data_IF_006995615913
#
_entry.id   IF_006995615913
#
_cell.length_a   1.000
_cell.length_b   1.000
_cell.length_c   1.000
_cell.angle_alpha   90.00
_cell.angle_beta   90.00
_cell.angle_gamma   90.00
#
_symmetry.space_group_name_H-M   'P 1'
#
loop_
_entity.id
_entity.type
_entity.pdbx_description
1 polymer ?
#
# COMPACT_ATOMS: atom_id res chain seq x y z
N UNK A 1 -25.82 -15.75 6.98
CA UNK A 1 -24.88 -16.43 7.59
C UNK A 1 -23.09 -16.09 7.75
N UNK A 2 -22.68 -16.74 8.36
CA UNK A 2 -20.92 -16.86 8.48
C UNK A 2 -20.57 -17.76 7.33
N UNK A 3 -19.61 -17.51 6.57
CA UNK A 3 -19.10 -18.41 5.26
C UNK A 3 -18.01 -19.23 6.06
N UNK A 4 -16.84 -18.05 6.30
CA UNK A 4 -15.43 -18.34 6.81
C UNK A 4 -14.93 -17.60 7.99
N UNK A 5 -14.01 -17.53 8.77
CA UNK A 5 -13.16 -16.73 9.54
C UNK A 5 -11.63 -17.40 9.02
N UNK A 6 -10.87 -16.47 9.31
CA UNK A 6 -9.45 -16.49 8.54
C UNK A 6 -8.38 -16.02 9.97
N UNK A 7 -7.80 -16.85 10.52
CA UNK A 7 -7.27 -15.70 11.96
C UNK A 7 -6.02 -15.80 11.45
N UNK A 8 -5.17 -14.33 11.25
CA UNK A 8 -4.17 -14.01 11.04
C UNK A 8 -2.70 -13.57 12.58
N UNK A 9 -1.83 -13.68 12.39
CA UNK A 9 -1.11 -13.67 13.73
C UNK A 9 -1.05 -12.07 14.63
N UNK A 10 -1.80 -11.53 13.71
CA UNK A 10 -2.26 -10.51 14.59
C UNK A 10 -3.59 -9.41 13.96
N UNK A 11 -3.74 -8.12 14.76
CA UNK A 11 -4.77 -7.30 13.86
C UNK A 11 -4.08 -7.18 12.37
N UNK A 12 -5.48 -7.01 12.21
CA UNK A 12 -5.71 -6.28 10.23
C UNK A 12 -5.93 -4.70 10.18
N UNK A 13 -5.13 -4.13 9.80
CA UNK A 13 -5.37 -2.87 10.10
C UNK A 13 -5.97 -2.72 8.39
N UNK A 14 -5.76 -3.11 7.44
CA UNK A 14 -5.97 -2.98 6.12
C UNK A 14 -7.65 -3.25 6.06
N UNK A 15 -8.37 -2.33 4.53
CA UNK A 15 -8.80 -2.36 4.29
C UNK A 15 -8.90 -3.65 3.42
N UNK A 16 -9.44 -5.07 3.31
CA UNK A 16 -9.50 -6.13 2.04
C UNK A 16 -9.84 -5.51 0.63
N UNK A 17 -8.65 -6.29 -0.12
CA UNK A 17 -9.08 -5.98 -1.41
C UNK A 17 -9.06 -7.42 -2.38
N UNK A 18 -10.33 -7.64 -2.96
CA UNK A 18 -10.47 -8.71 -4.23
C UNK A 18 -10.03 -9.09 -5.20
N UNK A 19 -9.33 -9.53 -5.77
CA UNK A 19 -9.20 -9.83 -7.43
C UNK A 19 -9.98 -10.07 -7.88
N UNK A 20 -9.50 -10.42 -9.36
CA UNK A 20 -10.91 -10.65 -10.49
C UNK A 20 -11.00 -12.56 -10.78
N UNK A 21 -10.14 -13.05 -10.06
CA UNK A 21 -10.09 -14.61 -9.48
C UNK A 21 -10.34 -14.84 -8.32
N UNK A 22 -11.06 -13.99 -8.03
CA UNK A 22 -11.50 -13.77 -6.08
C UNK A 22 -10.38 -14.20 -5.13
N UNK A 23 -9.19 -14.17 -4.94
CA UNK A 23 -8.22 -13.87 -4.41
C UNK A 23 -8.66 -12.64 -3.43
N UNK A 24 -8.43 -12.83 -1.97
CA UNK A 24 -8.20 -11.97 -1.15
C UNK A 24 -7.07 -11.35 -0.36
N UNK A 25 -6.82 -10.02 -0.66
CA UNK A 25 -5.57 -9.56 0.09
C UNK A 25 -5.72 -8.85 1.39
N UNK A 26 -5.06 -8.94 2.63
CA UNK A 26 -5.23 -7.99 3.33
C UNK A 26 -3.66 -8.20 4.55
N UNK A 27 -3.42 -7.12 5.01
CA UNK A 27 -2.41 -6.45 5.79
C UNK A 27 -2.71 -6.54 7.11
N UNK A 28 -1.45 -7.36 7.35
CA UNK A 28 -1.68 -7.72 9.11
C UNK A 28 -0.25 -7.49 9.58
N UNK A 29 -0.24 -6.89 11.16
CA UNK A 29 0.66 -7.03 12.01
C UNK A 29 0.61 -8.54 13.14
N UNK A 30 1.89 -9.41 12.77
CA UNK A 30 1.83 -10.49 13.24
C UNK A 30 2.63 -10.47 14.45
N UNK A 31 1.92 -10.82 15.65
CA UNK A 31 3.09 -10.88 17.12
C UNK A 31 3.13 -11.86 17.44
N UNK A 32 4.87 -12.38 17.52
CA UNK A 32 5.00 -13.40 18.25
C UNK A 32 4.23 -13.59 19.80
N UNK A 33 4.10 -12.91 20.71
CA UNK A 33 3.76 -13.02 22.07
C UNK A 33 3.22 -11.97 22.66
N UNK A 34 3.46 -10.72 22.10
CA UNK A 34 2.96 -8.90 22.91
C UNK A 34 3.29 -8.17 21.98
N UNK A 35 2.39 -7.56 21.85
CA UNK A 35 2.40 -6.05 20.44
C UNK A 35 3.34 -5.19 21.19
N UNK A 36 3.65 -4.96 22.23
CA UNK A 36 4.63 -3.79 22.65
C UNK A 36 6.25 -4.38 22.99
N UNK A 37 6.08 -5.35 23.34
CA UNK A 37 7.72 -6.54 23.46
C UNK A 37 8.01 -7.47 22.61
N UNK A 38 7.33 -8.13 21.86
CA UNK A 38 7.33 -9.20 21.14
C UNK A 38 7.88 -8.92 19.74
N UNK A 39 8.62 -9.61 19.14
CA UNK A 39 9.52 -9.69 17.39
C UNK A 39 7.54 -9.47 17.04
N UNK A 40 7.67 -8.47 16.14
CA UNK A 40 6.91 -8.10 14.86
C UNK A 40 7.23 -8.28 13.55
N UNK A 41 6.21 -8.94 12.93
CA UNK A 41 6.38 -9.03 11.72
C UNK A 41 5.20 -8.60 11.29
N UNK A 42 5.30 -8.38 9.42
CA UNK A 42 4.11 -7.77 8.60
C UNK A 42 3.49 -8.06 7.87
N UNK A 43 2.91 -8.80 7.12
CA UNK A 43 2.33 -9.40 6.15
C UNK A 43 1.32 -9.12 4.82
N UNK A 44 1.61 -9.20 3.72
CA UNK A 44 0.74 -9.27 2.74
C UNK A 44 0.45 -10.48 3.24
N UNK A 45 -1.00 -10.72 3.37
CA UNK A 45 -1.77 -11.99 2.88
C UNK A 45 -2.47 -12.38 1.97
N UNK A 46 -2.38 -13.61 1.08
CA UNK A 46 -3.63 -13.97 -0.37
C UNK A 46 -4.48 -15.07 0.50
N UNK A 47 -5.36 -14.93 0.47
CA UNK A 47 -6.72 -15.47 0.89
C UNK A 47 -7.27 -16.72 -0.29
N UNK A 48 -7.62 -17.78 -0.41
CA UNK A 48 -8.35 -18.13 -1.60
C UNK A 48 -9.45 -17.89 -1.31
N UNK A 49 -10.82 -18.08 -2.28
CA UNK A 49 -12.27 -17.77 -1.64
C UNK A 49 -13.19 -18.44 -0.89
N UNK A 50 -12.52 -19.51 -0.33
CA UNK A 50 -12.53 -20.10 0.35
C UNK A 50 -12.67 -20.20 1.73
N UNK A 51 -11.54 -19.23 1.63
CA UNK A 51 -10.80 -18.89 3.39
C UNK A 51 -9.68 -19.47 3.64
N UNK A 52 -8.81 -20.31 2.82
CA UNK A 52 -7.59 -20.45 2.90
C UNK A 52 -6.33 -19.66 2.47
N UNK A 53 -5.63 -20.56 3.28
CA UNK A 53 -4.50 -19.83 2.84
C UNK A 53 -3.70 -19.71 1.55
N UNK A 54 -3.71 -18.65 0.53
CA UNK A 54 -3.26 -19.14 -0.71
C UNK A 54 -1.24 -18.79 -0.33
N UNK A 55 -0.80 -17.85 -0.05
CA UNK A 55 0.26 -17.34 0.44
C UNK A 55 0.30 -16.12 1.13
N UNK A 56 1.28 -15.75 2.00
CA UNK A 56 1.86 -15.00 2.31
C UNK A 56 3.64 -14.34 1.84
N UNK A 57 3.56 -12.48 2.32
CA UNK A 57 4.61 -12.03 2.16
C UNK A 57 5.32 -10.81 2.92
N UNK A 58 6.11 -11.40 3.82
CA UNK A 58 6.82 -10.45 4.88
C UNK A 58 7.48 -8.71 4.45
N UNK A 59 7.34 -8.17 4.51
CA UNK A 59 8.01 -6.76 4.42
C UNK A 59 8.87 -6.45 5.76
N UNK A 60 9.55 -4.86 5.56
CA UNK A 60 10.44 -5.08 6.74
C UNK A 60 9.95 -4.37 7.83
N UNK A 61 8.75 -4.07 7.76
CA UNK A 61 8.10 -3.22 9.06
C UNK A 61 6.74 -3.04 8.74
N UNK A 62 6.04 -1.94 9.85
CA UNK A 62 4.36 -2.42 9.96
C UNK A 62 3.69 -1.62 8.11
N UNK A 63 2.49 -2.49 7.63
CA UNK A 63 2.23 -1.97 6.85
C UNK A 63 0.67 -1.87 7.30
N UNK A 64 0.51 -0.30 7.23
CA UNK A 64 -0.67 0.74 7.70
C UNK A 64 -1.65 0.88 6.19
N UNK A 65 -0.99 0.49 5.27
CA UNK A 65 -1.65 0.75 3.87
C UNK A 65 -2.95 -0.55 3.57
N UNK A 66 -3.73 -0.05 3.01
CA UNK A 66 -4.27 -1.28 2.08
C UNK A 66 -3.67 -1.69 0.69
N UNK A 67 -4.13 -2.96 0.63
CA UNK A 67 -3.44 -2.93 -0.89
C UNK A 67 -3.93 -2.76 -2.29
N UNK A 68 -3.30 -2.27 -3.14
CA UNK A 68 -4.30 -2.07 -4.53
C UNK A 68 -3.98 -3.09 -5.68
N UNK A 69 -4.50 -3.50 -6.41
CA UNK A 69 -4.43 -4.36 -7.20
C UNK A 69 -4.09 -3.60 -9.05
N UNK A 70 -3.29 -3.66 -9.45
CA UNK A 70 -3.06 -3.47 -10.75
C UNK A 70 -3.70 -4.03 -11.86
N UNK A 71 -4.59 -3.31 -13.44
CA UNK A 71 -5.05 -4.57 -13.39
C UNK A 71 -3.96 -5.71 -14.52
N UNK A 72 -2.73 -5.71 -14.32
CA UNK A 72 -2.01 -6.97 -14.72
C UNK A 72 -2.37 -7.97 -13.28
N UNK A 73 -2.25 -7.69 -12.28
CA UNK A 73 -3.25 -8.60 -11.23
C UNK A 73 -1.72 -8.36 -10.08
N UNK A 74 -0.52 -7.48 -10.58
CA UNK A 74 -0.19 -6.71 -9.16
C UNK A 74 -0.22 -6.10 -7.96
N UNK A 75 -0.01 -6.80 -6.97
CA UNK A 75 -0.38 -6.00 -5.76
C UNK A 75 0.89 -5.20 -5.12
N UNK A 76 0.21 -3.90 -4.73
CA UNK A 76 1.04 -2.97 -4.13
C UNK A 76 0.93 -2.73 -2.89
N UNK A 77 1.43 -2.11 -2.57
CA UNK A 77 1.62 -2.06 -0.46
C UNK A 77 3.07 -0.96 -0.34
N UNK A 78 2.09 0.40 0.38
CA UNK A 78 3.47 0.84 1.16
C UNK A 78 3.59 -0.15 2.89
N UNK A 79 4.77 0.08 3.36
CA UNK A 79 5.10 -0.21 4.09
C UNK A 79 6.04 1.02 5.05
N UNK A 80 6.10 1.11 6.72
CA UNK A 80 7.18 1.86 7.52
C UNK A 80 8.22 1.60 7.42
N UNK A 81 8.93 0.71 6.28
CA UNK A 81 10.40 0.44 6.27
C UNK A 81 10.69 1.71 4.70
N UNK A 82 10.06 2.37 4.92
CA UNK A 82 10.04 3.41 3.56
C UNK A 82 10.29 2.84 1.92
N UNK A 83 9.98 1.20 1.71
CA UNK A 83 9.70 0.44 0.54
C UNK A 83 8.38 0.56 0.28
N UNK A 84 7.53 0.76 -0.79
CA UNK A 84 6.80 0.37 -2.30
C UNK A 84 7.38 -0.60 -2.48
N UNK A 85 6.44 -1.73 -2.01
CA UNK A 85 6.12 -3.16 -2.94
C UNK A 85 5.71 -3.50 -3.79
N UNK A 86 6.01 -4.27 -4.73
CA UNK A 86 4.96 -5.11 -6.08
C UNK A 86 5.36 -6.34 -6.02
N UNK A 87 3.96 -6.90 -5.57
CA UNK A 87 4.20 -8.69 -5.72
C UNK A 87 3.50 -9.03 -6.98
N UNK A 88 3.84 -10.22 -7.38
CA UNK A 88 3.91 -11.00 -8.10
C UNK A 88 1.73 -11.73 -7.61
N UNK A 89 1.08 -11.95 -8.52
CA UNK A 89 0.21 -13.17 -7.95
C UNK A 89 -0.01 -14.32 -7.57
N UNK A 90 1.44 -14.70 -7.48
CA UNK A 90 2.17 -15.82 -7.18
C UNK A 90 2.78 -15.43 -5.79
N UNK A 91 2.51 -14.36 -4.86
CA UNK A 91 2.94 -13.81 -3.62
C UNK A 91 5.01 -13.27 -3.67
N UNK A 92 5.27 -13.77 -5.27
CA UNK A 92 6.65 -13.43 -5.57
C UNK A 92 6.68 -11.81 -5.54
N UNK A 93 8.12 -11.19 -5.32
CA UNK A 93 8.57 -10.44 -5.10
C UNK A 93 8.72 -9.43 -6.73
N UNK A 94 7.78 -8.64 -7.30
CA UNK A 94 8.43 -8.17 -8.70
C UNK A 94 9.51 -7.25 -8.43
N UNK A 95 9.06 -6.12 -8.01
CA UNK A 95 10.24 -5.27 -7.39
C UNK A 95 9.86 -4.35 -6.07
N UNK A 96 11.08 -3.60 -5.76
CA UNK A 96 10.20 -2.67 -4.99
C UNK A 96 11.16 -1.12 -4.48
N UNK A 97 10.99 -0.44 -4.98
CA UNK A 97 11.16 0.81 -4.54
C UNK A 97 11.28 1.80 -3.34
N UNK A 98 12.51 2.11 -2.86
CA UNK A 98 13.09 3.19 -1.93
C UNK A 98 12.77 4.52 -1.83
N UNK A 99 11.56 4.74 -1.19
CA UNK A 99 11.25 6.08 -0.80
C UNK A 99 12.26 6.84 0.22
N UNK A 100 11.77 8.29 0.45
CA UNK A 100 12.59 9.07 1.46
C UNK A 100 12.00 9.20 3.11
N UNK A 101 10.46 8.45 3.04
CA UNK A 101 9.88 8.11 4.32
C UNK A 101 8.83 7.45 4.23
N UNK A 102 8.31 6.96 5.19
CA UNK A 102 7.41 6.08 5.43
C UNK A 102 6.28 5.78 4.72
N UNK A 103 5.67 4.86 4.52
CA UNK A 103 4.79 4.59 3.80
C UNK A 103 3.23 4.40 4.08
N UNK A 104 2.58 4.92 4.90
CA UNK A 104 1.15 4.47 5.33
C UNK A 104 -0.02 5.10 4.66
N UNK A 105 0.10 5.53 3.56
CA UNK A 105 -1.05 5.61 2.90
C UNK A 105 -1.48 4.50 1.98
N UNK A 106 -2.30 4.34 1.89
CA UNK A 106 -2.82 3.28 0.69
C UNK A 106 -2.53 3.56 -0.70
N UNK A 107 -2.37 3.10 -1.69
CA UNK A 107 -2.30 3.28 -3.18
C UNK A 107 -2.99 3.01 -3.71
N UNK A 108 -2.90 3.93 -5.48
CA UNK A 108 -4.33 4.01 -6.17
C UNK A 108 -3.34 3.07 -7.45
N UNK A 109 -3.85 2.96 -8.72
CA UNK A 109 -3.51 2.34 -9.65
C UNK A 109 -4.27 2.93 -10.82
N UNK A 110 -3.89 3.88 -11.62
CA UNK A 110 -4.86 4.27 -12.62
C UNK A 110 -4.60 2.76 -14.06
N UNK A 111 -5.54 3.67 -14.71
CA UNK A 111 -5.68 1.97 -16.01
C UNK A 111 -4.39 1.89 -16.62
N UNK A 112 -3.64 3.15 -16.78
CA UNK A 112 -2.56 3.03 -17.82
C UNK A 112 -1.22 2.01 -16.69
N UNK A 113 -1.45 1.65 -15.22
CA UNK A 113 -0.59 0.92 -14.63
C UNK A 113 0.18 2.00 -13.82
N UNK A 114 0.33 3.16 -14.13
CA UNK A 114 0.98 4.28 -12.96
C UNK A 114 0.31 3.94 -11.65
N UNK A 115 1.08 3.84 -10.79
CA UNK A 115 0.78 3.64 -9.35
C UNK A 115 1.31 5.15 -8.53
N UNK A 116 0.40 5.15 -7.74
CA UNK A 116 0.30 7.04 -6.83
C UNK A 116 0.09 6.88 -5.83
N UNK A 117 0.88 7.17 -4.67
CA UNK A 117 1.00 7.13 -3.07
C UNK A 117 1.95 7.87 -2.10
N UNK A 118 1.37 8.53 -1.23
CA UNK A 118 1.44 9.54 -0.47
C UNK A 118 2.44 8.91 0.25
N UNK A 119 3.71 9.69 0.54
CA UNK A 119 4.93 9.24 1.44
C UNK A 119 5.05 10.49 2.59
N UNK A 120 5.29 10.11 3.83
CA UNK A 120 6.07 10.55 4.91
C UNK A 120 7.06 11.91 4.08
N UNK A 121 6.93 13.20 4.72
CA UNK A 121 7.72 14.53 4.19
C UNK A 121 7.22 15.22 2.95
N UNK A 122 5.93 14.88 3.18
CA UNK A 122 4.53 15.68 2.33
C UNK A 122 4.94 15.48 0.77
N UNK A 123 4.88 13.94 0.85
CA UNK A 123 5.22 13.92 -1.03
C UNK A 123 4.09 12.94 -1.81
N UNK A 124 3.58 13.03 -2.24
CA UNK A 124 3.11 12.01 -3.55
C UNK A 124 4.13 11.40 -4.57
N UNK A 125 4.35 10.26 -4.68
CA UNK A 125 5.27 9.75 -5.73
C UNK A 125 4.43 9.01 -6.93
N UNK A 126 4.84 9.09 -8.03
CA UNK A 126 3.93 8.39 -8.89
C UNK A 126 4.99 7.40 -9.78
N UNK A 127 4.61 6.15 -9.77
CA UNK A 127 5.81 5.13 -10.16
C UNK A 127 4.86 4.37 -11.21
N UNK A 128 5.97 4.26 -12.34
CA UNK A 128 6.05 3.31 -13.98
C UNK A 128 5.74 1.69 -13.02
N UNK A 129 4.87 1.04 -14.01
CA UNK A 129 4.55 0.02 -13.73
C UNK A 129 5.70 -1.07 -13.87
N UNK A 130 7.23 -0.74 -14.03
CA UNK A 130 8.24 -1.48 -13.39
C UNK A 130 9.17 -0.95 -12.43
N UNK A 131 7.92 0.16 -12.01
CA UNK A 131 9.24 0.00 -10.62
C UNK A 131 9.87 1.54 -10.48
N UNK A 132 10.00 2.06 -11.47
CA UNK A 132 10.82 3.04 -11.75
C UNK A 132 9.98 4.47 -11.19
N UNK A 133 10.83 5.57 -10.90
CA UNK A 133 9.83 6.67 -10.47
C UNK A 133 9.47 7.78 -11.83
N UNK A 134 8.36 7.85 -11.61
CA UNK A 134 7.69 8.82 -12.88
C UNK A 134 7.90 10.20 -12.66
N UNK A 135 7.80 10.57 -11.54
CA UNK A 135 7.92 11.95 -10.90
C UNK A 135 7.14 11.70 -9.13
N UNK A 136 7.87 13.06 -8.51
CA UNK A 136 6.95 13.29 -7.41
C UNK A 136 6.32 14.57 -7.65
N UNK A 137 5.83 15.17 -6.18
CA UNK A 137 5.19 16.04 -6.08
C UNK A 137 5.40 16.14 -4.46
N UNK A 138 5.17 17.65 -4.26
CA UNK A 138 5.92 17.92 -2.77
C UNK A 138 5.10 18.85 -2.62
N UNK A 139 4.50 19.10 -1.63
CA UNK A 139 3.74 19.83 -0.61
C UNK A 139 4.31 21.05 -0.57
N UNK A 140 3.47 22.11 -0.39
CA UNK A 140 3.81 23.66 -0.15
C UNK A 140 4.60 23.95 1.43
N UNK A 141 4.05 22.69 2.30
CA UNK A 141 5.00 23.22 3.45
C UNK A 141 5.77 22.24 3.58
N UNK A 142 7.12 22.42 4.49
CA UNK A 142 7.91 21.30 4.64
C UNK A 142 8.50 21.62 6.19
N UNK A 143 7.89 20.94 6.67
CA UNK A 143 8.25 20.60 8.50
C UNK A 143 8.65 19.62 8.59
N UNK A 144 9.83 19.65 9.90
CA UNK A 144 10.03 18.26 9.91
C UNK A 144 9.44 17.47 11.04
N UNK A 145 8.94 16.14 10.96
CA UNK A 145 8.34 15.48 11.52
C UNK A 145 6.67 15.54 10.89
N UNK A 146 6.70 16.05 9.37
CA UNK A 146 5.26 15.99 8.64
C UNK A 146 5.23 14.75 8.07
N UNK A 147 3.98 13.79 8.17
CA UNK A 147 3.44 12.99 8.21
C UNK A 147 2.72 12.82 6.57
N UNK A 148 2.65 12.09 5.71
CA UNK A 148 1.34 11.96 4.73
C UNK A 148 0.60 10.60 5.18
N UNK A 149 -0.70 10.84 5.44
CA UNK A 149 -1.54 9.43 6.30
C UNK A 149 -2.65 9.18 4.96
N UNK A 150 -2.76 10.48 4.44
CA UNK A 150 -4.25 10.43 3.34
C UNK A 150 -4.10 9.91 2.01
N UNK A 151 -4.98 8.71 1.55
CA UNK A 151 -4.26 8.09 0.40
C UNK A 151 -4.85 8.30 -0.64
N UNK A 152 -4.37 8.82 -2.22
CA UNK A 152 -4.60 9.50 -3.28
C UNK A 152 -5.78 8.48 -3.35
N UNK A 153 -6.70 9.46 -4.24
CA UNK A 153 -7.96 9.57 -5.64
C UNK A 153 -7.54 9.83 -6.64
N UNK A 154 -7.84 9.20 -7.61
CA UNK A 154 -7.83 9.41 -9.13
C UNK A 154 -9.44 9.52 -9.49
N UNK A 155 -9.63 10.43 -10.72
CA UNK A 155 -10.79 10.91 -11.04
C UNK A 155 -10.32 9.94 -12.65
N UNK A 156 -11.72 10.16 -13.11
CA UNK A 156 -11.57 9.57 -14.75
C UNK A 156 -10.82 10.01 -15.72
N UNK A 157 -10.33 11.58 -15.39
CA UNK A 157 -9.92 12.53 -16.36
C UNK A 157 -8.18 11.97 -15.96
N UNK A 158 -7.70 11.07 -15.44
CA UNK A 158 -6.32 10.94 -14.59
C UNK A 158 -5.88 12.06 -13.59
N UNK A 159 -6.83 12.67 -13.36
CA UNK A 159 -6.39 13.93 -11.93
C UNK A 159 -6.45 12.82 -10.82
N UNK A 160 -5.83 13.99 -9.96
CA UNK A 160 -4.86 13.05 -8.66
C UNK A 160 -5.11 13.57 -7.50
N UNK A 161 -5.84 13.52 -6.66
CA UNK A 161 -6.61 14.09 -5.28
C UNK A 161 -5.78 13.55 -4.14
N UNK A 162 -4.70 14.25 -3.90
CA UNK A 162 -4.31 13.81 -2.45
C UNK A 162 -4.28 15.47 -1.34
N UNK A 163 -4.88 15.02 0.09
CA UNK A 163 -4.85 15.73 1.20
C UNK A 163 -3.45 15.63 1.70
N UNK A 164 -2.96 17.06 2.12
CA UNK A 164 -1.53 16.90 2.60
C UNK A 164 -1.76 17.21 3.75
N UNK A 165 -0.42 16.79 4.68
CA UNK A 165 -0.62 17.65 6.14
C UNK A 165 -0.13 19.58 6.24
N UNK A 166 0.26 19.75 5.10
CA UNK A 166 0.11 21.43 5.08
C UNK A 166 -1.08 21.82 4.94
N UNK A 167 -1.96 21.42 5.10
CA UNK A 167 -3.47 21.84 5.19
C UNK A 167 -3.79 22.08 3.70
N UNK A 168 -3.81 21.49 2.59
CA UNK A 168 -4.03 21.62 1.47
C UNK A 168 -4.27 20.01 0.66
N UNK A 169 -5.80 20.07 -0.43
CA UNK A 169 -6.22 18.96 -0.61
C UNK A 169 -5.09 19.94 -2.26
N UNK A 170 -4.49 18.66 -2.61
CA UNK A 170 -4.26 18.90 -3.58
C UNK A 170 -4.85 18.33 -5.24
N UNK A 171 -4.39 18.85 -6.15
CA UNK A 171 -4.91 18.27 -7.64
C UNK A 171 -4.14 18.45 -8.89
N UNK A 172 -3.74 17.35 -9.13
CA UNK A 172 -2.47 16.99 -9.80
C UNK A 172 -3.12 15.82 -10.70
N UNK A 173 -2.54 16.47 -11.92
CA UNK A 173 -2.47 16.31 -13.59
C UNK A 173 -1.44 15.22 -13.22
N UNK A 174 -1.85 14.51 -14.37
CA UNK A 174 -0.64 13.85 -15.25
C UNK A 174 0.35 14.43 -15.84
N UNK A 175 1.49 14.55 -15.64
CA UNK A 175 2.86 15.16 -16.50
C UNK A 175 3.81 14.63 -17.30
#
# INVERSE_FOLDING_TARGET
>A
SLKWSYKTGGPIYSTPVVAGDGTIYICSGDYALNIYTGPSYYYLYALNPNGTLKWKYQTGSYIFSSPAIAPDGTIFIGSDDSYLYAINPNGTLKWKYKTEGQIESSPVVSSDGTLYVGVWGNYLYALNPNGTLKWRFEGLKQEKGVTVLSSPAIAEDGTIYIGMWDDYLYAIGEK
#
